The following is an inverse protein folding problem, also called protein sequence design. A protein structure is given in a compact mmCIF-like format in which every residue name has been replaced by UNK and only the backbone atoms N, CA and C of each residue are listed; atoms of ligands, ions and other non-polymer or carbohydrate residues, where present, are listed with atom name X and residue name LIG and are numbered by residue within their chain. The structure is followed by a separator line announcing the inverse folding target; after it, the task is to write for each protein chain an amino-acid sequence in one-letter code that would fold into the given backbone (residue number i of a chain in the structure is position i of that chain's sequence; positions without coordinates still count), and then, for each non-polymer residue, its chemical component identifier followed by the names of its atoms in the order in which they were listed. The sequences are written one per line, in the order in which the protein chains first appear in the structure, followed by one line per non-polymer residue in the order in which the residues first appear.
data_IF_531494371604
#
_entry.id   IF_531494371604
#
_cell.length_a   1.000
_cell.length_b   1.000
_cell.length_c   1.000
_cell.angle_alpha   90.00
_cell.angle_beta   90.00
_cell.angle_gamma   90.00
#
_symmetry.space_group_name_H-M   'P 1'
#
loop_
_entity.id
_entity.type
_entity.pdbx_description
1 polymer ?
#
# COMPACT_ATOMS: atom_id res chain seq x y z
N UNK A 1 -22.74 51.97 -36.39
CA UNK A 1 -21.62 51.81 -36.03
C UNK A 1 -21.22 50.29 -35.04
N UNK A 2 -21.64 50.22 -33.88
CA UNK A 2 -21.66 49.07 -33.09
C UNK A 2 -21.89 47.96 -34.21
N UNK A 3 -23.65 47.61 -34.73
CA UNK A 3 -24.04 46.71 -34.66
C UNK A 3 -23.41 46.08 -35.90
N UNK A 4 -22.96 47.55 -36.65
CA UNK A 4 -21.43 47.24 -37.89
C UNK A 4 -20.54 47.00 -37.80
N UNK A 5 -19.66 47.14 -36.99
CA UNK A 5 -18.77 46.66 -36.56
C UNK A 5 -18.55 45.47 -36.29
N UNK A 6 -19.34 44.91 -35.70
CA UNK A 6 -19.41 43.51 -35.14
C UNK A 6 -20.24 42.92 -35.96
N UNK A 7 -20.89 43.36 -37.37
CA UNK A 7 -20.90 42.83 -38.51
C UNK A 7 -19.97 42.15 -39.20
N UNK A 8 -19.10 43.24 -39.51
CA UNK A 8 -18.18 43.42 -40.67
C UNK A 8 -17.04 42.37 -40.00
N UNK A 9 -16.81 42.37 -38.68
CA UNK A 9 -15.56 41.15 -37.73
C UNK A 9 -16.43 39.78 -38.26
N UNK A 10 -17.40 39.46 -37.95
CA UNK A 10 -18.55 38.14 -38.13
C UNK A 10 -18.43 37.58 -39.36
N UNK A 11 -17.86 39.09 -40.64
CA UNK A 11 -17.72 38.72 -42.22
C UNK A 11 -15.87 37.79 -42.56
N UNK A 12 -15.06 38.89 -41.03
CA UNK A 12 -13.73 38.43 -41.33
C UNK A 12 -14.00 37.02 -40.83
N UNK A 13 -14.20 35.70 -41.62
CA UNK A 13 -13.99 34.41 -41.08
C UNK A 13 -12.38 33.95 -41.36
N UNK A 14 -11.48 34.16 -41.57
CA UNK A 14 -10.14 34.37 -40.80
C UNK A 14 -9.70 34.80 -39.09
N UNK A 15 -10.78 36.05 -38.78
CA UNK A 15 -10.51 36.10 -37.66
C UNK A 15 -11.68 35.11 -36.58
N UNK A 16 -12.78 34.58 -37.15
CA UNK A 16 -13.40 33.40 -36.39
C UNK A 16 -13.32 32.14 -36.56
N UNK A 17 -12.47 31.86 -37.41
CA UNK A 17 -11.53 30.81 -37.85
C UNK A 17 -10.21 30.47 -36.74
N UNK A 18 -9.72 31.52 -36.68
CA UNK A 18 -8.53 31.57 -35.39
C UNK A 18 -9.45 31.83 -34.24
N UNK A 19 -10.39 32.10 -33.55
CA UNK A 19 -11.29 32.59 -32.47
C UNK A 19 -12.27 30.78 -32.22
N UNK A 20 -12.25 30.11 -33.12
CA UNK A 20 -12.93 28.72 -32.84
C UNK A 20 -11.28 27.66 -32.78
N UNK A 21 -10.46 27.97 -33.38
CA UNK A 21 -9.06 27.08 -32.99
C UNK A 21 -8.42 27.52 -32.10
N UNK A 22 -8.91 28.73 -31.17
CA UNK A 22 -8.41 28.52 -29.96
C UNK A 22 -9.28 28.31 -29.02
N UNK A 23 -10.34 28.27 -29.12
CA UNK A 23 -11.30 27.65 -28.39
C UNK A 23 -11.07 26.09 -28.47
N UNK A 24 -10.89 25.44 -29.47
CA UNK A 24 -11.00 24.07 -29.46
C UNK A 24 -9.38 23.63 -29.02
N UNK A 25 -8.45 24.29 -29.00
CA UNK A 25 -6.82 24.00 -28.44
C UNK A 25 -7.54 24.33 -27.20
N UNK A 26 -8.29 25.01 -26.49
CA UNK A 26 -8.18 25.53 -25.05
C UNK A 26 -9.33 24.36 -24.21
N UNK A 27 -10.48 23.58 -25.15
CA UNK A 27 -11.34 22.35 -24.53
C UNK A 27 -10.21 21.45 -24.46
N UNK A 28 -9.11 21.19 -25.73
CA UNK A 28 -8.25 20.33 -25.65
C UNK A 28 -7.22 20.06 -24.90
N UNK A 29 -6.65 21.35 -24.43
CA UNK A 29 -5.89 21.24 -23.05
C UNK A 29 -6.37 20.83 -21.73
N UNK A 30 -8.03 21.40 -21.34
CA UNK A 30 -8.56 21.18 -20.41
C UNK A 30 -9.20 19.90 -19.94
N UNK A 31 -9.43 19.28 -21.29
CA UNK A 31 -10.38 17.53 -21.44
C UNK A 31 -8.97 16.88 -21.32
N UNK A 32 -7.72 17.20 -21.44
CA UNK A 32 -6.52 16.50 -21.31
C UNK A 32 -5.91 16.43 -19.47
N UNK A 33 -6.18 17.94 -19.37
CA UNK A 33 -5.38 18.10 -17.91
C UNK A 33 -6.73 16.77 -16.78
N UNK A 34 -7.71 17.10 -17.47
CA UNK A 34 -9.12 16.55 -16.27
C UNK A 34 -8.51 14.93 -16.40
N UNK A 35 -8.31 14.62 -17.46
CA UNK A 35 -8.32 12.86 -17.63
C UNK A 35 -6.63 12.79 -16.94
N UNK A 36 -5.84 13.71 -17.15
CA UNK A 36 -4.39 13.23 -16.49
C UNK A 36 -4.58 13.32 -14.77
N UNK A 37 -5.45 14.01 -14.41
CA UNK A 37 -5.58 14.37 -12.71
C UNK A 37 -6.40 12.99 -12.31
N UNK A 38 -8.01 13.00 -12.98
CA UNK A 38 -8.50 11.37 -12.60
C UNK A 38 -7.29 10.07 -13.04
N UNK A 39 -6.98 9.93 -13.58
CA UNK A 39 -5.98 9.03 -14.05
C UNK A 39 -5.13 9.29 -12.91
N UNK A 40 -4.07 10.10 -12.44
CA UNK A 40 -3.58 10.40 -11.42
C UNK A 40 -4.30 10.05 -10.05
N UNK A 41 -5.37 10.60 -9.42
CA UNK A 41 -6.05 10.24 -8.37
C UNK A 41 -6.18 8.74 -8.10
N UNK A 42 -7.07 7.81 -9.54
CA UNK A 42 -7.50 6.73 -9.80
C UNK A 42 -6.23 5.79 -9.59
N UNK A 43 -4.90 5.95 -10.14
CA UNK A 43 -3.70 5.21 -9.94
C UNK A 43 -3.02 5.76 -8.20
N UNK A 44 -3.13 6.34 -7.91
CA UNK A 44 -3.09 7.08 -6.29
C UNK A 44 -3.86 6.07 -5.36
N UNK A 45 -5.06 5.76 -6.04
CA UNK A 45 -5.86 5.29 -4.88
C UNK A 45 -5.64 3.56 -4.96
N UNK A 46 -5.33 3.47 -5.89
CA UNK A 46 -5.04 1.95 -6.16
C UNK A 46 -3.72 1.71 -5.97
N UNK A 47 -2.85 2.54 -5.89
CA UNK A 47 -1.35 2.29 -4.73
C UNK A 47 -1.54 2.42 -3.65
N UNK A 48 -2.38 2.82 -2.91
CA UNK A 48 -2.45 3.41 -1.43
C UNK A 48 -3.32 2.50 -1.10
N UNK A 49 -3.93 1.79 -1.80
CA UNK A 49 -5.47 0.37 -1.12
C UNK A 49 -4.46 -0.38 -1.32
N UNK A 50 -3.99 -1.05 -2.50
CA UNK A 50 -2.72 -2.15 -2.46
C UNK A 50 -1.64 -2.37 -1.33
N UNK A 51 -0.99 -0.96 -1.40
CA UNK A 51 0.13 -1.03 -0.12
C UNK A 51 -0.82 -0.96 1.02
N UNK A 52 -1.42 -0.57 1.52
CA UNK A 52 -2.42 -0.58 2.90
C UNK A 52 -2.57 -1.59 3.30
N UNK A 53 -3.52 -2.39 2.51
CA UNK A 53 -3.79 -3.89 2.31
C UNK A 53 -3.03 -4.96 3.11
N UNK A 54 -1.52 -5.08 1.90
CA UNK A 54 -0.60 -5.69 1.64
C UNK A 54 0.11 -5.60 3.19
N UNK A 55 0.31 -3.94 4.15
CA UNK A 55 0.84 -3.98 5.18
C UNK A 55 -0.11 -4.41 6.33
N UNK A 56 -1.25 -4.39 6.57
CA UNK A 56 -2.24 -5.01 7.24
C UNK A 56 -2.41 -5.70 7.00
N UNK A 57 -2.32 -6.93 5.73
CA UNK A 57 -2.36 -7.89 6.14
C UNK A 57 -1.22 -9.01 6.44
N UNK A 58 0.08 -8.47 6.30
CA UNK A 58 1.30 -8.55 7.13
C UNK A 58 1.06 -8.73 8.84
N UNK A 59 0.77 -7.80 8.81
CA UNK A 59 1.05 -6.94 10.60
C UNK A 59 -0.01 -7.82 11.65
N UNK A 60 -1.36 -7.70 10.71
CA UNK A 60 -2.03 -9.16 11.48
C UNK A 60 -1.42 -9.90 11.32
N UNK A 61 -1.34 -10.79 10.48
CA UNK A 61 -0.68 -12.06 10.11
C UNK A 61 0.61 -12.65 11.55
N UNK A 62 1.46 -11.46 11.27
CA UNK A 62 3.02 -11.40 12.21
C UNK A 62 1.97 -11.16 13.66
N UNK A 63 0.92 -10.83 14.13
CA UNK A 63 0.60 -10.04 15.22
C UNK A 63 -0.17 -12.04 15.87
N UNK A 64 -0.90 -12.39 14.95
CA UNK A 64 -2.00 -13.73 15.34
C UNK A 64 -0.70 -14.59 15.69
N UNK A 65 -0.01 -14.67 14.93
CA UNK A 65 1.64 -15.80 15.28
C UNK A 65 2.40 -15.50 16.45
N UNK A 66 2.84 -14.10 16.59
CA UNK A 66 2.89 -13.96 18.23
C UNK A 66 2.05 -14.41 19.33
N UNK A 67 0.92 -14.18 19.14
CA UNK A 67 0.00 -14.17 19.76
C UNK A 67 -0.33 -15.68 20.31
N UNK A 68 -0.54 -16.88 19.13
CA UNK A 68 -0.57 -17.97 18.88
C UNK A 68 0.68 -18.95 19.54
N UNK A 69 2.18 -18.45 19.41
CA UNK A 69 3.42 -18.79 19.75
C UNK A 69 3.49 -18.86 21.34
N UNK A 70 2.94 -17.55 22.00
CA UNK A 70 2.89 -16.76 23.44
C UNK A 70 1.89 -17.72 23.97
N UNK A 71 0.75 -18.22 23.73
CA UNK A 71 -0.38 -18.94 23.89
C UNK A 71 0.43 -20.20 24.35
N UNK A 72 1.33 -21.14 23.42
CA UNK A 72 1.70 -22.13 23.20
C UNK A 72 2.62 -22.51 24.13
N UNK A 73 3.58 -21.23 24.37
CA UNK A 73 5.03 -21.75 25.60
C UNK A 73 3.85 -21.34 26.61
N UNK A 74 2.67 -20.53 27.24
CA UNK A 74 1.99 -20.57 28.54
C UNK A 74 1.31 -21.98 28.68
N UNK A 75 0.80 -22.17 27.47
CA UNK A 75 0.44 -23.79 27.88
C UNK A 75 1.24 -24.95 27.98
N UNK A 76 2.30 -25.08 27.30
CA UNK A 76 3.15 -26.26 27.38
C UNK A 76 3.80 -25.65 28.44
N UNK A 77 5.14 -25.05 28.75
CA UNK A 77 5.72 -24.65 29.58
C UNK A 77 4.96 -23.90 30.85
N UNK A 78 3.95 -23.39 31.51
CA UNK A 78 3.78 -22.55 31.72
C UNK A 78 3.96 -21.04 32.29
N UNK A 79 4.74 -20.42 31.25
CA UNK A 79 5.79 -19.19 31.33
C UNK A 79 4.98 -18.63 30.81
N UNK A 80 5.25 -16.94 30.95
CA UNK A 80 4.73 -16.18 30.07
C UNK A 80 5.84 -14.98 29.85
N UNK A 81 6.30 -14.49 29.08
CA UNK A 81 8.01 -13.95 28.71
C UNK A 81 7.33 -13.37 27.63
N UNK A 82 8.10 -11.71 27.40
CA UNK A 82 8.07 -11.66 26.09
C UNK A 82 9.83 -11.63 24.98
N UNK A 83 9.88 -12.96 25.25
CA UNK A 83 10.85 -13.44 24.57
C UNK A 83 10.41 -13.52 22.91
N UNK A 84 9.38 -13.72 22.49
CA UNK A 84 8.66 -13.97 21.64
C UNK A 84 8.95 -12.45 20.81
N UNK A 85 8.95 -11.09 21.37
CA UNK A 85 9.22 -10.27 21.06
C UNK A 85 9.98 -9.69 20.46
N UNK A 86 11.31 -10.71 20.87
CA UNK A 86 12.33 -10.43 20.24
C UNK A 86 13.07 -11.25 19.16
N UNK A 87 12.50 -12.02 18.98
CA UNK A 87 11.82 -13.47 17.67
C UNK A 87 11.97 -12.53 15.87
N UNK A 88 12.55 -12.71 15.25
CA UNK A 88 12.29 -12.64 14.08
C UNK A 88 11.03 -13.38 13.19
N UNK A 89 10.45 -12.93 12.21
CA UNK A 89 9.32 -14.20 11.86
C UNK A 89 9.62 -15.58 11.64
N UNK A 90 10.97 -15.67 11.24
CA UNK A 90 11.49 -16.57 10.51
C UNK A 90 11.86 -17.67 11.98
N UNK A 91 12.29 -17.44 13.06
CA UNK A 91 12.50 -17.73 14.15
C UNK A 91 11.09 -17.92 14.93
N UNK A 92 9.98 -16.82 14.46
CA UNK A 92 8.73 -17.76 15.12
C UNK A 92 8.26 -18.96 14.51
N UNK A 93 8.23 -19.07 13.22
CA UNK A 93 8.26 -19.67 12.58
C UNK A 93 8.58 -21.14 13.06
N UNK A 94 9.85 -21.55 12.87
CA UNK A 94 11.05 -22.34 13.36
C UNK A 94 10.31 -22.48 15.22
N UNK A 95 10.45 -21.68 15.90
CA UNK A 95 9.92 -21.67 17.41
C UNK A 95 8.32 -22.62 17.22
N UNK A 96 7.33 -22.51 16.45
CA UNK A 96 5.99 -23.13 16.12
C UNK A 96 5.97 -24.79 16.00
N UNK A 97 7.58 -24.91 15.07
CA UNK A 97 7.20 -26.56 15.11
C UNK A 97 8.31 -26.92 16.38
N UNK A 98 9.65 -26.52 16.57
CA UNK A 98 10.53 -26.86 17.70
C UNK A 98 9.65 -27.23 18.98
N UNK A 99 8.35 -25.94 19.50
CA UNK A 99 8.11 -26.20 20.75
C UNK A 99 7.14 -27.54 20.53
N UNK A 100 6.95 -28.32 19.98
CA UNK A 100 6.05 -29.87 19.69
C UNK A 100 7.18 -30.74 20.14
N UNK A 101 8.76 -30.22 19.98
CA UNK A 101 9.72 -31.70 20.23
C UNK A 101 10.80 -31.00 21.59
N UNK A 102 10.74 -30.06 21.94
CA UNK A 102 11.32 -29.79 23.34
C UNK A 102 10.62 -29.61 24.60
N UNK A 103 11.13 -30.57 25.59
CA UNK A 103 10.75 -30.84 26.79
C UNK A 103 10.42 -29.43 27.70
N UNK A 104 11.36 -28.61 27.36
CA UNK A 104 11.76 -27.53 28.50
C UNK A 104 11.63 -26.26 27.12
N UNK A 105 11.73 -25.14 28.32
CA UNK A 105 11.19 -23.75 27.64
C UNK A 105 12.64 -23.78 26.98
N UNK A 106 14.13 -23.67 28.06
CA UNK A 106 15.49 -23.11 27.78
C UNK A 106 15.47 -24.81 26.51
N UNK A 107 15.79 -25.45 26.59
CA UNK A 107 15.51 -26.42 25.05
C UNK A 107 15.05 -26.01 23.90
N UNK A 108 14.13 -25.22 23.81
CA UNK A 108 13.59 -24.57 22.77
C UNK A 108 14.24 -23.36 22.19
N UNK A 109 15.00 -22.51 23.20
CA UNK A 109 15.82 -21.12 23.32
C UNK A 109 17.03 -21.52 22.53
N UNK A 110 17.68 -22.92 23.10
CA UNK A 110 18.81 -23.08 22.85
C UNK A 110 18.78 -23.56 21.66
N UNK A 111 18.33 -24.28 21.03
CA UNK A 111 17.94 -24.83 19.68
C UNK A 111 17.63 -23.70 18.50
N UNK A 112 16.30 -22.88 18.60
CA UNK A 112 16.23 -21.52 17.81
C UNK A 112 17.71 -21.13 17.89
N UNK A 113 18.86 -20.53 18.79
CA UNK A 113 19.91 -20.13 18.68
C UNK A 113 21.24 -21.11 17.90
N UNK A 114 20.83 -22.69 18.18
CA UNK A 114 22.01 -23.12 17.67
C UNK A 114 21.98 -23.11 15.84
N UNK A 115 20.46 -22.94 15.62
CA UNK A 115 20.34 -22.89 13.76
C UNK A 115 20.76 -21.40 13.01
N UNK A 116 21.62 -20.60 14.00
CA UNK A 116 21.91 -19.14 13.85
C UNK A 116 22.93 -19.56 13.46
N UNK A 117 24.03 -20.56 13.75
CA UNK A 117 25.71 -21.10 13.83
C UNK A 117 25.66 -21.98 12.70
N UNK A 118 24.75 -22.61 11.91
CA UNK A 118 24.91 -23.20 10.58
C UNK A 118 24.77 -22.35 9.24
#
# INVERSE_FOLDING_TARGET
MAMEKYNEMREDGSLFSWAESVEFAQRAVQANLEEQTAEAEKSGLERGFKQGLQQGLQKGLDEEKRTLLQSLIVHKYGIEDEWVESLSDQQKDDAVIQILDCDTYEALKERLNNKEMK
#
